data_IF_619952501166
#
_entry.id   IF_619952501166
#
_cell.length_a   1.000
_cell.length_b   1.000
_cell.length_c   1.000
_cell.angle_alpha   90.00
_cell.angle_beta   90.00
_cell.angle_gamma   90.00
#
_symmetry.space_group_name_H-M   'P 1'
#
loop_
_entity.id
_entity.type
_entity.pdbx_description
1 polymer ?
#
# COMPACT_ATOMS: atom_id res chain seq x y z
N UNK A 1 21.30 22.31 -19.61
CA UNK A 1 21.75 21.06 -18.34
C UNK A 1 20.54 21.43 -17.21
N UNK A 2 20.20 20.42 -16.66
CA UNK A 2 18.54 20.45 -15.84
C UNK A 2 19.60 20.84 -14.66
N UNK A 3 18.87 21.38 -13.69
CA UNK A 3 19.46 21.87 -12.27
C UNK A 3 19.65 20.52 -11.41
N UNK A 4 20.13 19.94 -10.65
CA UNK A 4 19.91 18.79 -9.73
C UNK A 4 19.42 19.21 -8.76
N UNK A 5 18.78 20.35 -8.21
CA UNK A 5 18.12 19.94 -6.86
C UNK A 5 16.82 20.66 -7.62
N UNK A 6 16.84 21.08 -8.58
CA UNK A 6 15.13 21.01 -9.39
C UNK A 6 14.99 19.67 -9.61
N UNK A 7 15.89 18.88 -10.09
CA UNK A 7 14.76 17.39 -10.22
C UNK A 7 14.96 16.79 -9.20
N UNK A 8 15.57 16.75 -8.20
CA UNK A 8 15.40 15.98 -6.88
C UNK A 8 14.24 16.49 -6.15
N UNK A 9 14.24 17.49 -6.32
CA UNK A 9 13.21 18.19 -5.46
C UNK A 9 11.77 18.35 -6.18
N UNK A 10 11.64 18.18 -7.73
CA UNK A 10 10.56 17.32 -8.21
C UNK A 10 10.02 16.00 -8.06
N UNK A 11 11.41 15.23 -7.66
CA UNK A 11 11.32 13.42 -7.44
C UNK A 11 10.81 13.25 -6.63
N UNK A 12 11.23 14.41 -5.14
CA UNK A 12 10.52 14.05 -3.67
C UNK A 12 9.09 14.61 -3.87
N UNK A 13 8.32 15.41 -4.83
CA UNK A 13 7.02 15.43 -4.75
C UNK A 13 6.41 14.59 -5.28
N UNK A 14 7.30 13.88 -6.58
CA UNK A 14 6.51 13.04 -6.93
C UNK A 14 6.40 11.63 -6.02
N UNK A 15 7.19 11.51 -5.49
CA UNK A 15 7.58 10.07 -4.42
C UNK A 15 6.71 10.31 -2.93
N UNK A 16 6.51 11.43 -2.47
CA UNK A 16 6.31 11.52 -1.30
C UNK A 16 4.99 12.34 -1.07
N UNK A 17 4.58 13.09 -2.06
CA UNK A 17 3.73 14.35 -1.87
C UNK A 17 2.28 13.43 -1.85
N UNK A 18 1.40 14.38 -1.39
CA UNK A 18 -0.23 14.03 -1.80
C UNK A 18 -0.43 15.46 -2.67
N UNK A 19 -0.27 14.98 -3.71
CA UNK A 19 -0.54 16.15 -4.46
C UNK A 19 0.28 17.34 -4.49
N UNK A 20 -0.31 18.42 -3.43
CA UNK A 20 -0.20 19.93 -3.09
C UNK A 20 0.30 20.17 -1.41
N UNK A 21 0.31 18.70 -0.37
CA UNK A 21 1.17 18.48 0.16
C UNK A 21 2.28 17.36 0.55
N UNK A 22 3.25 17.52 1.96
CA UNK A 22 4.14 16.46 2.65
C UNK A 22 3.63 16.40 3.70
N UNK A 23 3.23 15.06 4.01
CA UNK A 23 3.17 15.11 5.43
C UNK A 23 4.28 14.49 6.17
N UNK A 24 4.93 15.17 7.28
CA UNK A 24 6.33 14.09 7.96
C UNK A 24 5.54 13.20 8.57
N UNK A 25 6.29 12.08 8.67
CA UNK A 25 6.29 10.67 9.14
C UNK A 25 5.50 9.65 8.52
N UNK A 26 3.84 10.48 8.00
CA UNK A 26 3.16 9.85 7.16
C UNK A 26 3.91 9.10 5.53
N UNK A 27 4.34 9.83 5.37
CA UNK A 27 5.17 9.68 3.66
C UNK A 27 6.30 9.16 4.04
N UNK A 28 6.65 8.40 5.66
CA UNK A 28 7.31 7.28 5.48
C UNK A 28 6.88 5.95 5.34
N UNK A 29 5.98 5.81 5.39
CA UNK A 29 4.91 4.51 5.47
C UNK A 29 5.47 4.29 4.04
N UNK A 30 5.52 3.34 3.89
CA UNK A 30 5.70 1.93 2.45
C UNK A 30 4.51 1.66 2.14
N UNK A 31 4.51 1.01 0.83
CA UNK A 31 3.02 0.92 0.56
C UNK A 31 3.05 -0.59 0.09
N UNK A 32 1.88 -1.07 0.49
CA UNK A 32 1.41 -2.24 0.66
C UNK A 32 -0.27 -2.33 0.42
N UNK A 33 -0.48 -3.41 -1.00
CA UNK A 33 -2.14 -3.70 -0.99
C UNK A 33 -1.72 -5.07 -0.14
N UNK A 34 -3.64 -5.31 -0.40
CA UNK A 34 -4.10 -6.29 -0.10
C UNK A 34 -4.45 -7.00 1.76
N UNK A 35 -4.13 -8.31 1.53
CA UNK A 35 -3.86 -8.63 3.37
C UNK A 35 -3.03 -7.93 4.33
N UNK A 36 -2.24 -7.59 3.45
CA UNK A 36 -0.41 -6.46 4.33
C UNK A 36 -1.12 -5.36 4.27
N UNK A 37 -1.74 -4.54 4.16
CA UNK A 37 -2.26 -3.16 4.23
C UNK A 37 -3.28 -3.34 5.62
N UNK A 38 -2.06 -2.36 6.67
CA UNK A 38 -2.64 -2.37 7.94
C UNK A 38 -3.11 -1.15 8.39
N UNK A 39 -2.99 0.14 7.48
CA UNK A 39 -3.09 1.38 8.35
C UNK A 39 -4.10 2.31 7.39
N UNK A 40 -5.07 3.10 7.41
CA UNK A 40 -5.75 3.89 6.61
C UNK A 40 -5.90 5.35 7.14
N UNK A 41 -6.12 5.74 5.74
CA UNK A 41 -6.68 7.23 6.65
C UNK A 41 -7.78 7.70 6.36
N UNK A 42 -8.20 8.51 7.30
CA UNK A 42 -9.70 8.81 7.74
C UNK A 42 -10.53 10.30 7.63
N UNK A 43 -9.63 10.69 7.06
CA UNK A 43 -9.52 12.39 6.90
C UNK A 43 -8.41 12.58 5.74
N UNK A 44 -8.69 13.69 4.53
CA UNK A 44 -8.28 14.25 3.67
C UNK A 44 -6.78 14.69 3.78
N UNK A 45 -5.92 14.37 2.88
CA UNK A 45 -4.72 14.94 3.40
C UNK A 45 -4.73 16.96 2.82
N UNK A 46 -5.80 16.87 2.15
CA UNK A 46 -6.00 18.29 1.49
C UNK A 46 -6.98 19.37 2.07
N UNK A 47 -7.04 19.06 3.59
CA UNK A 47 -8.39 19.51 4.17
C UNK A 47 -7.42 20.07 5.72
N UNK A 48 -6.74 21.23 5.34
CA UNK A 48 -5.97 21.99 6.53
C UNK A 48 -6.71 22.19 7.28
N UNK A 49 -7.90 22.11 7.37
CA UNK A 49 -8.79 23.23 9.09
C UNK A 49 -8.94 21.41 9.88
N UNK A 50 -8.54 20.13 9.36
CA UNK A 50 -8.27 19.23 10.03
C UNK A 50 -7.05 18.56 10.67
N UNK A 51 -6.95 17.77 11.22
CA UNK A 51 -5.35 17.03 11.30
C UNK A 51 -6.18 16.00 10.57
N UNK A 52 -4.46 15.20 9.97
CA UNK A 52 -4.91 13.66 9.26
C UNK A 52 -4.87 12.76 10.63
N UNK A 53 -5.78 11.90 10.14
CA UNK A 53 -5.80 10.43 11.14
C UNK A 53 -5.62 9.49 10.49
N UNK A 54 -4.79 8.70 11.27
CA UNK A 54 -4.36 7.58 10.44
C UNK A 54 -4.76 6.21 11.33
N UNK A 55 -4.80 5.48 11.30
CA UNK A 55 -5.83 4.49 11.86
C UNK A 55 -5.49 3.24 11.46
N UNK A 56 -5.23 2.20 12.26
CA UNK A 56 -5.11 0.60 11.91
C UNK A 56 -6.23 0.16 11.30
N UNK A 57 -5.90 -0.54 10.70
CA UNK A 57 -7.22 -1.25 9.57
C UNK A 57 -7.63 -2.16 9.85
N UNK A 58 -6.08 -3.36 10.64
CA UNK A 58 -6.22 -4.72 11.69
C UNK A 58 -5.35 -4.71 12.48
N UNK A 59 -5.34 -5.59 13.15
CA UNK A 59 -4.38 -5.82 14.45
C UNK A 59 -3.06 -5.48 13.91
N UNK A 60 -2.00 -5.34 14.15
CA UNK A 60 -0.64 -5.00 13.60
C UNK A 60 0.27 -5.20 14.56
N UNK A 61 1.12 -6.70 14.59
CA UNK A 61 2.02 -7.25 15.51
C UNK A 61 3.42 -6.26 15.72
N UNK A 62 3.80 -6.60 17.57
CA UNK A 62 5.15 -5.48 17.21
C UNK A 62 6.00 -6.65 16.65
N UNK A 63 6.91 -5.13 16.01
CA UNK A 63 8.11 -5.24 15.08
C UNK A 63 7.22 -5.49 13.41
N UNK A 64 6.07 -5.83 13.30
CA UNK A 64 5.52 -5.85 12.05
C UNK A 64 5.80 -3.97 11.59
N UNK A 65 5.70 -3.96 10.20
CA UNK A 65 5.84 -2.87 9.58
C UNK A 65 4.08 -1.86 9.32
N UNK A 66 4.36 -0.86 9.10
CA UNK A 66 3.38 -0.09 8.84
C UNK A 66 3.21 0.10 7.91
N UNK A 67 2.07 -0.15 7.22
CA UNK A 67 2.02 -0.25 5.65
C UNK A 67 0.88 0.80 5.38
N UNK A 68 0.82 1.99 4.44
CA UNK A 68 -0.30 2.56 3.60
C UNK A 68 -0.13 2.10 2.42
N UNK A 69 -1.83 2.61 1.52
CA UNK A 69 -1.98 2.17 0.31
C UNK A 69 -1.38 3.92 -0.46
N UNK A 70 -0.79 3.94 -1.57
CA UNK A 70 -0.44 4.87 -2.41
C UNK A 70 -1.83 5.24 -3.99
N UNK A 71 -2.27 4.09 -3.88
CA UNK A 71 -3.63 3.83 -4.77
C UNK A 71 -4.88 3.58 -4.35
N UNK A 72 -5.10 3.00 -2.99
CA UNK A 72 -6.44 2.49 -2.45
C UNK A 72 -6.99 3.16 -1.53
N UNK A 73 -6.31 5.00 -1.39
CA UNK A 73 -6.55 5.41 -0.11
C UNK A 73 -8.02 6.25 -0.41
N UNK A 74 -8.46 7.02 0.73
CA UNK A 74 -9.76 7.55 0.82
C UNK A 74 -9.73 8.93 -0.20
N UNK A 75 -8.90 9.52 -0.53
CA UNK A 75 -8.76 10.89 -1.04
C UNK A 75 -7.82 10.62 -2.11
N UNK A 76 -7.44 9.81 -2.82
CA UNK A 76 -6.36 9.56 -3.64
C UNK A 76 -7.16 10.20 -5.42
N UNK A 77 -8.17 10.67 -5.68
CA UNK A 77 -8.76 11.32 -7.22
C UNK A 77 -8.79 9.78 -7.43
N UNK A 78 -8.90 9.93 -8.80
CA UNK A 78 -8.59 8.97 -10.04
C UNK A 78 -7.93 7.28 -10.10
N UNK A 79 -7.07 8.06 -9.16
CA UNK A 79 -6.20 6.78 -8.39
C UNK A 79 -6.38 4.99 -8.78
N UNK A 80 -7.55 5.19 -7.78
CA UNK A 80 -8.17 4.01 -7.15
C UNK A 80 -8.62 2.92 -8.79
N UNK A 81 -8.89 4.01 -9.68
CA UNK A 81 -9.43 2.84 -10.64
C UNK A 81 -8.21 2.39 -11.89
N UNK A 82 -7.62 3.25 -11.71
CA UNK A 82 -6.64 3.37 -13.11
C UNK A 82 -5.09 3.40 -12.60
N UNK A 83 -4.73 3.42 -11.74
CA UNK A 83 -3.19 3.15 -11.37
C UNK A 83 -3.17 1.57 -10.24
N UNK A 84 -1.88 1.01 -10.92
CA UNK A 84 -1.44 -0.04 -10.62
C UNK A 84 0.05 -0.02 -10.74
N UNK A 85 0.57 -1.32 -10.96
CA UNK A 85 2.10 -1.63 -10.58
C UNK A 85 3.17 -0.67 -11.82
N UNK A 86 2.12 -0.65 -12.87
CA UNK A 86 3.24 0.41 -13.87
C UNK A 86 3.37 1.97 -13.71
N UNK A 87 2.18 2.54 -13.01
CA UNK A 87 2.33 3.78 -12.60
C UNK A 87 3.23 3.97 -11.04
N UNK A 88 3.14 2.95 -10.23
CA UNK A 88 3.40 2.67 -9.33
C UNK A 88 5.45 2.75 -9.61
N UNK A 89 5.30 1.86 -10.48
CA UNK A 89 6.82 1.59 -10.88
C UNK A 89 7.28 2.89 -11.77
N UNK A 90 6.70 3.97 -12.22
CA UNK A 90 6.88 4.93 -12.97
C UNK A 90 7.56 6.31 -11.91
N UNK A 91 6.14 5.94 -10.89
CA UNK A 91 6.22 7.47 -9.90
C UNK A 91 7.08 6.90 -8.69
N UNK A 92 7.02 6.07 -8.29
CA UNK A 92 7.73 5.51 -7.14
C UNK A 92 9.06 4.80 -6.90
N UNK A 93 9.25 4.17 -8.39
CA UNK A 93 10.50 3.74 -8.49
C UNK A 93 10.85 1.65 -7.85
N UNK A 94 9.62 1.68 -7.81
CA UNK A 94 9.55 -0.07 -7.43
C UNK A 94 8.41 -1.38 -8.10
N UNK A 95 7.95 -1.99 -7.68
CA UNK A 95 7.40 -2.64 -8.35
C UNK A 95 6.68 -3.37 -7.18
N UNK A 96 5.30 -3.08 -7.29
CA UNK A 96 4.46 -3.94 -6.06
C UNK A 96 4.97 -5.52 -5.56
N UNK A 97 4.49 -5.42 -4.70
CA UNK A 97 5.07 -6.92 -4.30
C UNK A 97 3.17 -7.77 -4.57
N UNK A 98 3.06 -8.73 -4.29
CA UNK A 98 1.90 -9.30 -4.44
C UNK A 98 0.76 -8.83 -3.08
N UNK A 99 -0.17 -8.57 -3.15
CA UNK A 99 -0.95 -8.42 -4.90
C UNK A 99 -0.90 -7.55 -6.28
N UNK A 100 -0.28 -7.85 -7.06
CA UNK A 100 -0.28 -6.52 -8.48
C UNK A 100 -1.36 -6.26 -9.18
N UNK A 101 -1.62 -4.74 -9.69
CA UNK A 101 -2.79 -4.93 -10.66
C UNK A 101 -1.45 -4.19 -11.94
N UNK A 102 -1.38 -4.58 -13.17
CA UNK A 102 -0.98 -4.04 -14.01
C UNK A 102 -2.06 -3.83 -15.38
N UNK A 103 -2.55 -2.20 -15.40
CA UNK A 103 -2.82 -1.48 -16.04
C UNK A 103 -2.30 -1.32 -17.12
N UNK A 104 -2.75 -2.18 -18.55
CA UNK A 104 -2.34 -0.99 -19.65
C UNK A 104 -3.22 -0.21 -20.52
N UNK A 105 -3.32 1.06 -20.17
CA UNK A 105 -4.17 2.07 -20.43
C UNK A 105 -5.56 1.69 -21.73
N UNK A 106 -6.79 1.94 -21.47
CA UNK A 106 -7.38 1.66 -22.25
C UNK A 106 -7.94 0.32 -23.06
N UNK A 107 -6.96 -0.89 -23.37
CA UNK A 107 -7.27 -2.14 -23.79
C UNK A 107 -7.63 -3.31 -22.59
N UNK A 108 -7.00 -3.60 -21.44
CA UNK A 108 -7.50 -4.66 -20.13
C UNK A 108 -6.54 -4.44 -19.26
N UNK A 109 -6.79 -4.75 -17.74
CA UNK A 109 -5.78 -4.81 -17.24
C UNK A 109 -5.84 -6.35 -16.19
N UNK A 110 -5.01 -6.69 -15.77
CA UNK A 110 -4.88 -8.01 -15.35
C UNK A 110 -4.47 -8.06 -13.55
N UNK A 111 -4.90 -8.61 -12.73
CA UNK A 111 -4.90 -8.60 -11.29
C UNK A 111 -3.50 -10.25 -11.21
N UNK A 112 -2.30 -10.06 -10.61
CA UNK A 112 -1.72 -11.05 -10.18
C UNK A 112 -1.48 -11.06 -8.66
N UNK A 113 -2.47 -12.13 -8.42
CA UNK A 113 -2.71 -12.68 -6.74
C UNK A 113 -1.41 -13.68 -6.00
N UNK A 114 -1.42 -13.04 -5.22
CA UNK A 114 -0.15 -14.73 -4.22
C UNK A 114 -1.32 -15.71 -4.38
N UNK A 115 -0.63 -16.16 -4.30
CA UNK A 115 -0.81 -17.97 -4.18
C UNK A 115 -1.32 -17.74 -2.62
N UNK A 116 -3.13 -18.02 -2.18
CA UNK A 116 -2.99 -18.72 -1.03
C UNK A 116 -2.30 -19.10 -0.33
N UNK A 117 -1.59 -19.75 0.77
CA UNK A 117 -0.83 -20.56 1.35
C UNK A 117 -1.78 -21.48 1.32
N UNK A 118 -1.05 -22.60 0.79
CA UNK A 118 -1.79 -24.19 1.12
C UNK A 118 -1.83 -24.29 2.73
N UNK A 119 -2.73 -24.40 2.96
CA UNK A 119 -3.33 -24.73 4.58
C UNK A 119 -2.53 -26.08 4.46
N UNK A 120 -1.64 -26.04 5.01
CA UNK A 120 -0.73 -28.08 5.37
C UNK A 120 -1.66 -28.45 6.68
N UNK A 121 -2.57 -29.03 6.40
CA UNK A 121 -3.65 -29.64 7.93
C UNK A 121 -2.39 -29.72 8.90
N UNK A 122 -2.85 -29.04 9.87
CA UNK A 122 -1.65 -29.68 11.13
C UNK A 122 -2.35 -30.68 11.35
N UNK A 123 -1.43 -31.49 11.30
CA UNK A 123 -1.20 -33.37 11.89
C UNK A 123 -1.29 -32.66 13.35
N UNK A 124 -2.41 -32.80 14.31
CA UNK A 124 -2.54 -33.32 15.39
C UNK A 124 -3.76 -33.42 15.78
N UNK A 125 -3.79 -34.73 15.42
CA UNK A 125 -4.92 -35.85 15.68
C UNK A 125 -4.00 -36.35 16.91
N UNK A 126 -3.68 -35.81 18.11
CA UNK A 126 -3.35 -36.98 19.05
C UNK A 126 -4.68 -37.66 19.36
N UNK A 127 -4.81 -39.42 19.46
CA UNK A 127 -5.52 -39.77 19.64
C UNK A 127 -5.73 -39.95 20.99
N UNK A 128 -7.12 -39.63 21.43
CA UNK A 128 -7.97 -40.06 23.26
C UNK A 128 -7.84 -41.13 23.39
N UNK A 129 -6.84 -42.14 23.73
CA UNK A 129 -6.64 -43.22 24.57
C UNK A 129 -7.76 -43.06 26.07
N UNK A 130 -9.34 -43.95 25.20
CA UNK A 130 -9.68 -43.89 26.78
C UNK A 130 -9.39 -45.45 27.48
N UNK A 131 -9.88 -45.36 28.61
CA UNK A 131 -9.42 -46.83 28.77
C UNK A 131 -9.97 -47.81 29.41
N UNK A 132 -10.40 -49.00 29.58
CA UNK A 132 -10.89 -49.76 30.41
C UNK A 132 -10.66 -49.88 31.90
#
# INVERSE_FOLDING_TARGET
PQDAIEVQAALLLLQRGWDDVMIPVYDLMSHRNGPYLNTESTTSAHDHSIPIVVTASRDIQAGEELYTTYNHCFDCGGRKERYGTPEILRDYGFVENYPQRWYFHSTFYFDILEKEPQLVPSSTEEEEDEPP
#
